data_IF_854260179564
#
_entry.id   IF_854260179564
#
_cell.length_a   1.000
_cell.length_b   1.000
_cell.length_c   1.000
_cell.angle_alpha   90.00
_cell.angle_beta   90.00
_cell.angle_gamma   90.00
#
_symmetry.space_group_name_H-M   'P 1'
#
loop_
_entity.id
_entity.type
_entity.pdbx_description
1 polymer ?
#
# COMPACT_ATOMS: atom_id res chain seq x y z
N UNK A 1 -21.64 14.48 6.27
CA UNK A 1 -20.12 15.15 6.18
C UNK A 1 -20.12 14.47 4.19
N UNK A 2 -19.41 15.34 3.71
CA UNK A 2 -19.01 14.34 2.02
C UNK A 2 -18.17 13.26 2.63
N UNK A 3 -18.09 11.97 1.81
CA UNK A 3 -17.16 10.90 2.41
C UNK A 3 -16.05 11.02 1.22
N UNK A 4 -15.24 10.05 0.77
CA UNK A 4 -14.59 9.68 0.22
C UNK A 4 -15.10 8.29 -0.61
N UNK A 5 -15.35 8.73 -2.20
CA UNK A 5 -15.59 7.25 -3.21
C UNK A 5 -14.73 6.63 -3.81
N UNK A 6 -14.64 5.94 -3.78
CA UNK A 6 -13.47 5.23 -4.88
C UNK A 6 -14.12 5.24 -6.46
N UNK A 7 -13.78 5.16 -7.50
CA UNK A 7 -14.58 5.31 -8.82
C UNK A 7 -13.69 4.82 -9.58
N UNK A 8 -12.62 4.56 -9.07
CA UNK A 8 -11.66 3.52 -10.05
C UNK A 8 -10.39 2.61 -9.28
N UNK A 9 -9.95 1.46 -9.59
CA UNK A 9 -8.87 0.96 -9.11
C UNK A 9 -8.22 0.18 -10.34
N UNK A 10 -6.34 0.35 -10.00
CA UNK A 10 -5.62 -0.49 -10.54
C UNK A 10 -4.88 -1.10 -10.18
N UNK A 11 -3.85 -2.01 -10.49
CA UNK A 11 -2.41 -2.40 -9.98
C UNK A 11 -1.67 -3.09 -10.59
N UNK A 12 -0.24 -2.88 -10.61
CA UNK A 12 0.63 -3.57 -11.12
C UNK A 12 1.82 -4.26 -10.60
N UNK A 13 2.84 -5.21 -10.93
CA UNK A 13 3.39 -6.32 -10.18
C UNK A 13 5.04 -6.10 -10.76
N UNK A 14 5.68 -6.82 -9.86
CA UNK A 14 6.79 -6.79 -10.39
C UNK A 14 7.02 -8.09 -11.67
N UNK A 15 8.50 -7.70 -12.35
CA UNK A 15 8.25 -8.14 -13.90
C UNK A 15 8.41 -9.89 -13.85
N UNK A 16 8.86 -10.36 -12.77
CA UNK A 16 9.63 -11.71 -12.13
C UNK A 16 8.37 -11.80 -11.20
N UNK A 17 8.18 -13.78 -11.71
CA UNK A 17 7.62 -14.43 -10.90
C UNK A 17 8.55 -15.09 -9.87
N UNK A 18 8.59 -15.48 -8.79
CA UNK A 18 9.49 -16.09 -7.39
C UNK A 18 8.40 -17.01 -7.13
N UNK A 19 8.69 -18.14 -7.08
CA UNK A 19 7.63 -19.68 -6.73
C UNK A 19 8.57 -19.94 -5.42
N UNK A 20 7.74 -20.70 -4.50
CA UNK A 20 8.30 -21.02 -3.05
C UNK A 20 9.69 -22.38 -3.99
N UNK A 21 9.80 -22.99 -5.13
CA UNK A 21 10.65 -23.52 -5.36
C UNK A 21 11.41 -23.25 -5.73
N UNK A 22 11.55 -21.82 -5.88
CA UNK A 22 12.83 -20.75 -6.11
C UNK A 22 13.66 -20.52 -5.13
N UNK A 23 12.65 -19.77 -3.99
CA UNK A 23 12.99 -19.67 -2.57
C UNK A 23 13.84 -20.49 -2.22
N UNK A 24 13.81 -22.40 -2.34
CA UNK A 24 14.01 -23.50 -1.76
C UNK A 24 15.33 -23.81 -2.56
N UNK A 25 15.93 -22.76 -3.29
CA UNK A 25 17.30 -22.76 -4.01
C UNK A 25 18.31 -21.59 -3.57
N UNK A 26 17.71 -20.84 -2.74
CA UNK A 26 18.08 -19.60 -1.99
C UNK A 26 18.45 -19.35 -0.63
N UNK A 27 17.26 -20.34 0.56
CA UNK A 27 17.55 -20.09 1.59
C UNK A 27 16.90 -21.82 2.34
N UNK A 28 17.39 -22.25 3.38
CA UNK A 28 16.94 -23.70 3.66
C UNK A 28 15.09 -23.40 4.38
N UNK A 29 14.50 -23.81 3.16
CA UNK A 29 12.90 -24.02 3.20
C UNK A 29 12.54 -24.76 2.64
N UNK A 30 11.18 -24.56 2.47
CA UNK A 30 10.27 -25.51 1.84
C UNK A 30 9.11 -25.11 1.19
N UNK A 31 8.35 -25.46 -0.11
CA UNK A 31 6.93 -25.06 -0.22
C UNK A 31 5.95 -25.32 0.48
N UNK A 32 6.17 -26.66 1.23
CA UNK A 32 4.72 -26.89 2.16
C UNK A 32 5.24 -26.09 3.60
N UNK A 33 6.62 -25.83 3.74
CA UNK A 33 6.23 -24.66 5.04
C UNK A 33 5.97 -23.57 5.06
N UNK A 34 6.61 -22.69 3.82
CA UNK A 34 6.09 -21.38 3.19
C UNK A 34 4.38 -21.52 3.36
N UNK A 35 3.74 -22.36 2.45
CA UNK A 35 2.28 -22.03 2.02
C UNK A 35 1.78 -22.69 3.66
N UNK A 36 1.94 -23.23 4.35
CA UNK A 36 1.73 -24.00 5.77
C UNK A 36 1.57 -22.90 6.90
N UNK A 37 2.87 -21.95 6.51
CA UNK A 37 3.08 -20.63 7.50
C UNK A 37 2.17 -19.17 7.18
N UNK A 38 1.92 -19.31 6.02
CA UNK A 38 1.79 -18.17 5.34
C UNK A 38 0.65 -18.09 4.03
N UNK A 39 0.57 -19.04 3.45
CA UNK A 39 -0.61 -19.28 2.25
C UNK A 39 0.29 -18.78 1.06
N UNK A 40 1.27 -18.50 1.19
CA UNK A 40 1.73 -17.87 0.20
C UNK A 40 2.72 -18.73 -1.22
N UNK A 41 2.21 -19.31 -2.46
CA UNK A 41 2.76 -20.06 -3.35
C UNK A 41 3.74 -19.00 -4.03
N UNK A 42 3.74 -18.07 -4.37
CA UNK A 42 4.43 -16.84 -5.48
C UNK A 42 4.37 -15.59 -5.11
N UNK A 43 5.64 -14.96 -5.65
CA UNK A 43 5.54 -13.53 -5.03
C UNK A 43 6.53 -13.03 -6.74
N UNK A 44 5.84 -11.76 -6.75
CA UNK A 44 6.72 -10.92 -7.67
C UNK A 44 7.35 -10.15 -7.02
N UNK A 45 8.90 -10.19 -8.28
CA UNK A 45 10.03 -9.05 -7.76
C UNK A 45 10.08 -8.33 -9.14
N UNK A 46 11.04 -7.28 -8.79
CA UNK A 46 11.03 -6.20 -9.95
C UNK A 46 12.39 -5.70 -9.99
N UNK A 47 12.49 -7.02 -11.15
CA UNK A 47 14.13 -7.22 -11.50
C UNK A 47 14.67 -5.73 -12.57
N UNK A 48 13.89 -5.53 -13.48
CA UNK A 48 13.67 -4.31 -14.14
C UNK A 48 13.10 -3.22 -13.89
N UNK A 49 11.85 -3.14 -13.35
CA UNK A 49 11.03 -2.24 -12.96
C UNK A 49 11.49 -1.19 -11.79
N UNK A 50 11.20 -0.21 -11.42
CA UNK A 50 11.46 0.80 -10.29
C UNK A 50 10.65 0.37 -9.74
N UNK A 51 10.25 1.44 -8.66
CA UNK A 51 8.73 1.45 -7.56
C UNK A 51 8.25 2.98 -8.73
N UNK A 52 8.55 3.43 -9.18
CA UNK A 52 8.42 4.60 -9.78
C UNK A 52 7.23 4.13 -10.98
N UNK A 53 7.94 2.58 -11.86
CA UNK A 53 7.42 2.18 -13.04
C UNK A 53 5.74 1.79 -12.77
N UNK A 54 5.74 0.90 -11.14
CA UNK A 54 4.88 0.11 -11.20
C UNK A 54 3.80 1.21 -10.49
N UNK A 55 4.42 2.54 -9.66
CA UNK A 55 3.39 3.26 -9.23
C UNK A 55 2.88 3.64 -10.74
N UNK A 56 3.27 3.98 -11.60
CA UNK A 56 3.03 4.57 -12.67
C UNK A 56 1.90 3.55 -13.37
N UNK A 57 2.07 2.16 -13.68
CA UNK A 57 1.48 1.30 -14.12
C UNK A 57 -0.31 1.14 -13.34
N UNK A 58 -0.28 0.69 -12.56
CA UNK A 58 -0.89 1.12 -11.40
C UNK A 58 -1.92 2.00 -10.99
N UNK A 59 -1.51 3.09 -11.68
CA UNK A 59 -2.39 5.18 -11.37
C UNK A 59 -3.14 4.87 -13.10
N UNK A 60 -1.77 4.45 -14.12
CA UNK A 60 -3.11 4.80 -15.17
C UNK A 60 -3.96 3.71 -15.60
N UNK A 61 -3.67 2.62 -14.82
CA UNK A 61 -4.95 1.93 -15.07
C UNK A 61 -5.74 1.82 -14.30
N UNK A 62 -5.50 2.71 -13.11
CA UNK A 62 -6.77 3.44 -12.28
C UNK A 62 -7.47 4.22 -12.80
N UNK A 63 -6.66 5.49 -13.45
CA UNK A 63 -7.42 6.40 -13.85
C UNK A 63 -8.76 6.03 -15.18
N UNK A 64 -7.80 4.72 -16.20
CA UNK A 64 -8.73 4.35 -17.34
C UNK A 64 -9.95 3.70 -16.27
N UNK A 65 -9.82 2.84 -15.70
CA UNK A 65 -11.10 2.33 -14.95
C UNK A 65 -12.18 3.07 -14.17
N UNK A 66 -11.51 4.53 -13.68
CA UNK A 66 -12.40 5.80 -13.27
C UNK A 66 -13.25 6.33 -14.43
N UNK A 67 -12.73 6.63 -15.72
CA UNK A 67 -13.25 7.06 -16.70
C UNK A 67 -12.75 8.66 -16.84
N UNK A 68 -12.26 9.21 -15.57
CA UNK A 68 -11.50 10.53 -15.84
C UNK A 68 -10.69 11.02 -16.57
N UNK A 69 -10.29 12.21 -16.77
CA UNK A 69 -9.35 12.78 -17.43
C UNK A 69 -8.37 13.40 -16.24
N UNK A 70 -6.69 13.38 -17.02
CA UNK A 70 -5.80 13.59 -16.02
C UNK A 70 -5.81 14.85 -15.78
N UNK A 71 -6.51 16.04 -16.45
CA UNK A 71 -6.68 17.37 -15.85
C UNK A 71 -7.52 17.71 -14.85
N UNK A 72 -8.67 16.92 -14.44
CA UNK A 72 -9.40 16.70 -13.02
C UNK A 72 -8.37 16.31 -12.13
N UNK A 73 -7.24 15.96 -12.01
CA UNK A 73 -6.76 15.22 -10.85
C UNK A 73 -6.23 16.06 -10.10
N UNK A 74 -6.48 16.43 -8.83
CA UNK A 74 -6.29 17.80 -8.24
C UNK A 74 -5.07 17.23 -7.41
N UNK A 75 -4.79 16.12 -6.73
CA UNK A 75 -4.24 15.60 -5.78
C UNK A 75 -3.93 14.26 -6.31
N UNK A 76 -2.23 13.78 -6.32
CA UNK A 76 -1.31 12.71 -6.28
C UNK A 76 -0.50 12.22 -5.16
N UNK A 77 -1.14 11.16 -4.81
CA UNK A 77 -0.12 10.39 -3.44
C UNK A 77 0.17 9.32 -3.52
N UNK A 78 1.55 9.34 -3.42
CA UNK A 78 1.96 7.92 -3.23
C UNK A 78 2.24 7.35 -2.13
N UNK A 79 1.96 6.57 -1.60
CA UNK A 79 1.96 5.96 -0.48
C UNK A 79 3.17 4.87 -0.46
N UNK A 80 4.92 5.06 0.04
CA UNK A 80 5.83 4.40 0.03
C UNK A 80 6.89 4.74 1.18
N UNK A 81 7.27 3.37 1.30
CA UNK A 81 8.47 3.80 1.85
C UNK A 81 9.88 3.01 1.44
N UNK A 82 9.49 2.91 -0.06
CA UNK A 82 10.62 2.48 -0.79
C UNK A 82 11.04 2.99 -2.40
N UNK A 83 10.90 4.28 -1.30
CA UNK A 83 10.93 5.55 -3.16
C UNK A 83 12.31 5.31 -4.01
N UNK A 84 12.38 5.71 -5.31
CA UNK A 84 13.57 5.12 -5.88
C UNK A 84 14.49 5.95 -5.25
N UNK A 85 14.01 7.74 -5.35
CA UNK A 85 14.97 8.68 -5.31
C UNK A 85 14.54 9.32 -3.74
N UNK A 86 14.94 9.97 -3.00
CA UNK A 86 14.66 10.90 -2.50
C UNK A 86 14.04 12.11 -2.53
N UNK A 87 14.24 12.72 -3.99
CA UNK A 87 13.90 14.00 -4.76
C UNK A 87 14.75 14.11 -5.98
N UNK A 88 13.40 14.10 -7.15
CA UNK A 88 11.68 14.33 -6.66
C UNK A 88 11.38 12.96 -6.16
N UNK A 89 10.19 12.68 -5.12
CA UNK A 89 9.20 11.87 -5.03
C UNK A 89 8.76 11.10 -6.09
N UNK A 90 8.39 9.81 -5.71
CA UNK A 90 7.55 9.02 -6.71
C UNK A 90 6.10 9.72 -7.16
N UNK A 91 5.24 10.49 -6.53
CA UNK A 91 4.39 10.98 -6.86
C UNK A 91 4.67 12.27 -7.63
N UNK A 92 5.75 13.00 -7.73
CA UNK A 92 5.96 14.03 -8.60
C UNK A 92 6.53 13.51 -9.82
N UNK A 93 6.97 11.91 -9.77
CA UNK A 93 7.67 11.20 -11.09
C UNK A 93 6.53 11.22 -11.63
N UNK A 94 5.50 10.39 -11.01
CA UNK A 94 4.47 9.27 -11.39
C UNK A 94 3.91 10.58 -12.04
N UNK A 95 2.84 11.68 -11.90
CA UNK A 95 2.58 12.84 -11.98
C UNK A 95 3.11 13.23 -13.17
N UNK A 96 4.59 13.52 -13.33
CA UNK A 96 4.92 13.89 -14.54
C UNK A 96 4.60 13.33 -16.16
N UNK A 97 4.72 11.90 -15.47
CA UNK A 97 4.84 10.70 -16.78
C UNK A 97 3.65 10.57 -16.92
N UNK A 98 2.25 10.60 -15.96
CA UNK A 98 0.68 10.63 -16.69
C UNK A 98 0.39 12.17 -17.17
N UNK A 99 1.12 13.20 -16.98
CA UNK A 99 0.85 14.49 -18.04
C UNK A 99 -0.44 15.01 -16.97
N UNK A 100 -0.43 14.92 -15.76
CA UNK A 100 -1.02 15.33 -14.63
C UNK A 100 -1.28 16.91 -14.69
N UNK A 101 -1.81 18.25 -14.59
CA UNK A 101 -1.40 19.65 -13.92
C UNK A 101 -0.35 19.65 -13.52
N UNK A 102 0.25 21.27 -14.01
CA UNK A 102 1.38 21.36 -12.74
C UNK A 102 0.81 21.78 -11.67
N UNK A 103 -0.64 22.49 -11.40
CA UNK A 103 -0.92 22.45 -10.23
C UNK A 103 -1.86 21.55 -9.32
N UNK A 104 -1.51 20.07 -9.96
CA UNK A 104 -1.86 18.91 -9.02
C UNK A 104 -0.91 18.77 -7.78
N UNK A 105 -1.37 18.74 -6.44
CA UNK A 105 -0.84 18.40 -5.31
C UNK A 105 0.13 17.03 -5.33
N UNK A 106 1.37 16.90 -5.74
CA UNK A 106 2.23 15.58 -5.96
C UNK A 106 3.00 15.33 -4.38
N UNK A 107 2.98 14.52 -3.82
CA UNK A 107 3.81 14.21 -2.91
C UNK A 107 3.71 12.77 -2.24
N UNK A 108 4.99 11.88 -1.50
CA UNK A 108 4.98 11.02 -0.80
C UNK A 108 4.85 11.11 0.16
N UNK A 109 3.95 9.88 0.54
CA UNK A 109 3.52 9.42 2.11
C UNK A 109 4.34 8.32 2.60
N UNK A 110 4.79 8.27 3.78
CA UNK A 110 5.06 7.27 4.26
C UNK A 110 4.38 6.61 5.31
N UNK A 111 3.61 5.79 5.43
CA UNK A 111 2.95 5.82 6.53
C UNK A 111 3.08 3.87 6.69
N UNK A 112 4.09 3.06 5.80
CA UNK A 112 3.90 1.91 5.84
C UNK A 112 3.22 1.18 5.76
N UNK A 113 2.47 -0.19 6.41
CA UNK A 113 1.67 -0.76 6.42
C UNK A 113 0.23 -0.04 6.07
N UNK A 114 0.31 0.84 6.64
CA UNK A 114 -0.95 2.38 6.82
C UNK A 114 -1.21 3.11 6.18
N UNK A 115 0.14 3.30 5.48
CA UNK A 115 0.12 4.34 4.17
C UNK A 115 -1.05 4.60 3.28
N UNK A 116 -1.82 3.39 2.86
CA UNK A 116 -3.27 3.50 1.76
C UNK A 116 -4.48 4.29 2.71
N UNK A 117 -4.28 3.88 3.98
CA UNK A 117 -5.28 4.36 4.90
C UNK A 117 -5.04 6.31 5.38
N UNK A 118 -4.06 6.17 5.42
CA UNK A 118 -3.36 7.72 5.64
C UNK A 118 -3.78 8.54 4.33
N UNK A 119 -3.43 8.00 3.47
CA UNK A 119 -3.57 8.60 1.84
C UNK A 119 -4.80 8.87 1.70
N UNK A 120 -5.72 7.79 2.18
CA UNK A 120 -7.26 8.27 2.01
C UNK A 120 -8.30 9.35 2.36
N UNK A 121 -7.13 9.47 4.28
CA UNK A 121 -7.50 10.27 5.19
C UNK A 121 -6.91 11.91 4.71
N UNK A 122 -5.87 11.86 4.03
CA UNK A 122 -5.29 13.03 3.90
C UNK A 122 -5.74 13.34 2.22
N UNK A 123 -6.16 12.30 1.17
CA UNK A 123 -7.28 13.00 0.63
C UNK A 123 -7.88 13.37 0.36
N UNK A 124 -8.86 13.24 1.41
CA UNK A 124 -10.19 13.35 1.75
C UNK A 124 -10.24 15.02 2.42
N UNK A 125 -8.98 15.28 3.09
CA UNK A 125 -9.13 16.52 3.58
C UNK A 125 -8.67 17.35 2.39
N UNK A 126 -7.74 16.80 1.66
CA UNK A 126 -7.42 17.82 0.69
C UNK A 126 -8.04 18.07 -0.62
N UNK A 127 -9.23 17.16 -0.73
CA UNK A 127 -10.60 17.35 -2.02
C UNK A 127 -11.27 18.61 -1.29
N UNK A 128 -11.55 18.87 -0.42
CA UNK A 128 -12.16 19.55 0.05
C UNK A 128 -12.15 21.04 0.41
N UNK A 129 -10.93 21.73 -0.29
CA UNK A 129 -10.80 23.18 -0.95
C UNK A 129 -10.18 22.73 -2.15
N UNK A 130 -9.38 21.69 -2.87
CA UNK A 130 -9.27 22.05 -4.46
C UNK A 130 -10.35 21.15 -4.97
N UNK A 131 -11.16 20.31 -4.83
CA UNK A 131 -12.44 19.95 -5.08
C UNK A 131 -11.65 18.70 -6.24
N UNK A 132 -12.27 18.28 -7.62
CA UNK A 132 -11.37 16.87 -8.67
C UNK A 132 -11.67 15.83 -7.88
N UNK A 133 -10.47 15.34 -8.58
CA UNK A 133 -10.22 13.78 -8.31
C UNK A 133 -8.90 13.54 -7.60
N UNK A 134 -8.96 12.47 -6.21
CA UNK A 134 -7.41 11.98 -5.47
C UNK A 134 -6.85 10.94 -6.52
N UNK A 135 -5.88 11.06 -6.73
CA UNK A 135 -5.44 9.83 -7.64
C UNK A 135 -3.79 9.14 -6.33
N UNK A 136 -4.53 7.97 -5.09
CA UNK A 136 -3.61 7.60 -4.03
C UNK A 136 -3.32 6.40 -4.62
N UNK A 137 -2.45 6.20 -4.38
CA UNK A 137 -0.93 5.10 -5.63
C UNK A 137 -0.11 4.24 -3.60
N UNK A 138 -0.49 3.26 -3.96
CA UNK A 138 0.44 2.18 -2.59
C UNK A 138 1.29 1.35 -3.53
N UNK A 139 2.66 1.59 -3.06
CA UNK A 139 3.60 1.40 -4.43
C UNK A 139 4.94 1.52 -3.21
N UNK A 140 5.30 -0.19 -3.62
CA UNK A 140 6.88 -0.58 -2.97
C UNK A 140 7.65 -1.91 -3.36
N UNK A 141 8.66 -1.61 -3.87
CA UNK A 141 10.16 -2.29 -4.19
C UNK A 141 10.58 -2.93 -2.93
N UNK A 142 10.45 -3.93 -2.30
CA UNK A 142 10.90 -4.25 -0.76
C UNK A 142 12.07 -5.24 -1.38
N UNK A 143 12.19 -6.20 -2.31
CA UNK A 143 12.75 -7.67 -2.42
C UNK A 143 14.66 -6.81 -2.76
N UNK A 144 14.76 -5.29 -2.71
CA UNK A 144 15.98 -5.15 -2.36
C UNK A 144 16.60 -5.15 -1.01
N UNK A 145 15.43 -4.89 0.06
CA UNK A 145 15.85 -4.61 1.26
C UNK A 145 15.17 -6.04 2.12
N UNK A 146 15.20 -7.54 1.49
CA UNK A 146 14.96 -8.49 1.98
C UNK A 146 16.72 -8.66 2.06
N UNK A 147 16.80 -9.91 3.77
CA UNK A 147 18.22 -10.37 3.58
C UNK A 147 17.60 -11.66 3.28
N UNK A 148 18.05 -12.45 2.08
CA UNK A 148 17.84 -13.39 1.59
C UNK A 148 18.34 -14.65 2.07
N UNK A 149 19.15 -14.57 3.21
CA UNK A 149 19.60 -15.32 4.34
C UNK A 149 18.88 -15.19 5.06
N UNK A 150 17.80 -14.64 5.12
CA UNK A 150 16.84 -14.66 6.55
C UNK A 150 15.29 -15.54 5.56
N UNK A 151 15.20 -17.15 6.49
CA UNK A 151 14.00 -17.53 5.58
C UNK A 151 12.96 -16.70 6.81
N UNK A 152 12.71 -16.20 7.72
CA UNK A 152 11.63 -15.59 8.93
C UNK A 152 11.26 -14.34 7.91
N UNK A 153 11.87 -13.57 6.88
CA UNK A 153 11.49 -12.32 6.38
C UNK A 153 11.50 -12.70 4.60
N UNK A 154 12.67 -12.99 3.92
CA UNK A 154 12.54 -12.73 2.88
C UNK A 154 11.82 -14.00 1.97
N UNK A 155 10.91 -14.66 2.36
CA UNK A 155 9.10 -15.38 1.91
C UNK A 155 8.19 -14.85 1.95
N UNK A 156 8.27 -14.05 2.71
CA UNK A 156 6.72 -13.23 2.81
C UNK A 156 6.31 -11.73 2.07
N UNK A 157 7.27 -11.42 0.99
CA UNK A 157 7.45 -9.97 0.84
C UNK A 157 7.24 -9.92 -0.92
N UNK A 158 6.97 -9.21 -1.48
CA UNK A 158 7.34 -8.94 -2.88
C UNK A 158 7.49 -7.49 -2.99
N UNK A 159 7.30 -7.27 -4.90
CA UNK A 159 7.40 -5.73 -5.25
C UNK A 159 5.66 -5.52 -5.89
N UNK A 160 5.08 -4.45 -5.76
CA UNK A 160 3.67 -4.70 -6.96
C UNK A 160 3.57 -2.95 -6.28
N UNK A 161 2.51 -2.35 -6.73
CA UNK A 161 1.39 -1.18 -7.07
C UNK A 161 0.35 -1.80 -6.68
N UNK A 162 -0.70 -0.58 -6.18
CA UNK A 162 -1.75 -0.81 -6.35
C UNK A 162 -2.54 0.90 -6.38
N UNK A 163 -3.82 1.45 -7.35
CA UNK A 163 -3.83 2.67 -6.84
C UNK A 163 -5.45 2.79 -7.20
N UNK A 164 -5.99 3.97 -6.24
CA UNK A 164 -7.53 4.13 -6.90
C UNK A 164 -7.31 5.66 -7.02
N UNK A 165 -8.61 6.16 -8.29
CA UNK A 165 -9.11 7.35 -8.14
C UNK A 165 -10.23 7.52 -7.32
N UNK A 166 -9.67 8.76 -6.37
CA UNK A 166 -11.08 8.23 -5.85
C UNK A 166 -11.81 10.80 -5.42
N UNK A 167 -12.98 10.75 -5.31
CA UNK A 167 -13.75 12.14 -5.17
C UNK A 167 -14.51 12.27 -4.06
N UNK A 168 -14.61 12.93 -3.57
CA UNK A 168 -15.92 13.53 -2.35
C UNK A 168 -17.35 13.31 -2.63
N UNK A 169 -17.74 13.00 -1.82
CA UNK A 169 -19.16 12.58 -2.60
C UNK A 169 -19.91 12.87 -1.16
N UNK A 170 -21.35 13.41 -1.23
CA UNK A 170 -22.02 13.67 -0.43
C UNK A 170 -23.49 12.35 -0.03
N UNK A 171 -23.15 11.25 -0.67
CA UNK A 171 -23.68 10.28 -0.72
C UNK A 171 -22.53 8.96 -0.11
N UNK A 172 -21.48 8.99 0.08
CA UNK A 172 -20.38 8.34 0.52
C UNK A 172 -20.27 9.05 2.20
N UNK A 173 -20.14 7.74 2.70
CA UNK A 173 -19.61 7.91 4.47
C UNK A 173 -18.26 7.66 4.47
N UNK A 174 -17.35 8.41 5.27
CA UNK A 174 -16.26 8.08 5.98
C UNK A 174 -15.70 8.20 7.18
N UNK A 175 -15.11 7.46 7.85
CA UNK A 175 -15.12 7.28 9.07
C UNK A 175 -13.40 6.66 9.24
N UNK A 176 -13.10 7.11 10.37
CA UNK A 176 -11.57 6.72 10.10
C UNK A 176 -11.19 6.70 12.02
N UNK A 177 -10.45 5.10 12.54
CA UNK A 177 -9.89 4.63 13.45
C UNK A 177 -8.38 4.36 13.71
N UNK A 178 -7.59 5.00 14.04
CA UNK A 178 -6.18 4.13 13.92
C UNK A 178 -5.22 5.21 14.86
N UNK A 179 -4.41 4.91 15.01
CA UNK A 179 -2.68 5.53 15.27
C UNK A 179 -1.52 4.93 15.24
N UNK A 180 -0.52 5.13 15.86
CA UNK A 180 0.51 4.58 15.90
C UNK A 180 1.00 3.96 17.08
N UNK A 181 1.41 2.78 17.41
CA UNK A 181 2.28 2.35 18.42
C UNK A 181 4.01 1.94 18.33
N UNK A 182 4.84 2.98 18.63
CA UNK A 182 6.15 2.75 17.92
C UNK A 182 6.81 1.60 18.66
N UNK A 183 7.10 0.75 18.23
CA UNK A 183 8.07 0.02 18.36
C UNK A 183 9.33 -0.81 17.80
N UNK A 184 10.35 0.13 16.91
CA UNK A 184 11.45 -0.53 16.51
C UNK A 184 12.28 -1.49 16.94
N UNK A 185 11.78 -2.38 17.58
CA UNK A 185 12.74 -3.45 18.10
C UNK A 185 12.00 -4.65 17.52
N UNK A 186 10.42 -4.50 17.30
CA UNK A 186 9.43 -5.38 16.63
C UNK A 186 9.58 -5.21 15.45
N UNK A 187 9.67 -4.29 14.57
CA UNK A 187 9.80 -4.24 13.02
C UNK A 187 10.29 -2.73 12.93
N UNK A 188 11.37 -3.06 11.61
CA UNK A 188 11.68 -2.06 11.27
C UNK A 188 12.55 -2.21 10.44
N UNK A 189 12.85 -1.28 9.41
CA UNK A 189 13.74 -1.37 7.66
C UNK A 189 14.84 0.04 8.80
N UNK A 190 15.99 -0.92 8.40
CA UNK A 190 17.20 -0.13 8.90
C UNK A 190 17.96 0.46 7.86
N UNK A 191 18.05 2.00 8.53
CA UNK A 191 18.47 2.48 7.32
C UNK A 191 20.14 2.48 7.01
N UNK A 192 20.92 2.07 7.55
CA UNK A 192 22.59 1.99 7.69
C UNK A 192 22.57 0.23 6.71
N UNK A 193 21.31 -1.02 7.44
CA UNK A 193 21.86 -2.29 6.96
C UNK A 193 20.77 -2.16 5.52
N UNK A 194 19.93 -1.35 4.95
CA UNK A 194 18.86 -0.97 4.16
C UNK A 194 17.85 -2.96 4.42
N UNK A 195 18.21 -3.58 5.28
CA UNK A 195 17.62 -4.64 5.35
C UNK A 195 16.19 -4.68 6.73
N UNK A 196 15.05 -4.90 5.88
CA UNK A 196 13.83 -5.24 7.48
C UNK A 196 14.31 -6.39 8.01
N UNK A 197 14.01 -6.08 9.34
CA UNK A 197 14.07 -7.14 10.44
C UNK A 197 12.60 -7.05 11.42
N UNK A 198 12.22 -8.40 11.53
CA UNK A 198 11.16 -8.39 12.50
C UNK A 198 10.99 -9.61 12.80
N UNK A 199 9.94 -9.46 14.09
CA UNK A 199 9.97 -10.41 15.53
C UNK A 199 8.98 -10.35 14.54
N UNK A 200 8.58 -11.91 13.96
CA UNK A 200 7.68 -12.22 13.32
C UNK A 200 6.23 -12.35 14.09
N UNK A 201 6.43 -13.46 15.02
CA UNK A 201 5.57 -13.72 16.18
C UNK A 201 4.78 -12.51 17.24
N UNK A 202 5.88 -11.38 17.23
CA UNK A 202 5.01 -10.24 17.84
C UNK A 202 4.06 -9.44 16.92
N UNK A 203 4.78 -9.28 16.18
CA UNK A 203 3.92 -8.59 14.77
C UNK A 203 2.65 -9.19 14.60
N UNK A 204 3.02 -10.64 14.47
CA UNK A 204 1.37 -10.90 13.85
C UNK A 204 0.15 -11.21 15.48
N UNK A 205 1.10 -11.21 16.22
CA UNK A 205 -0.18 -10.98 17.93
C UNK A 205 -0.38 -9.32 17.88
N UNK A 206 0.32 -8.19 17.39
CA UNK A 206 0.06 -7.07 17.00
C UNK A 206 -1.49 -6.83 16.24
N UNK A 207 -1.01 -7.60 14.93
CA UNK A 207 -1.48 -7.57 14.06
C UNK A 207 -3.49 -7.88 14.02
N UNK A 208 -3.09 -9.35 14.25
CA UNK A 208 -4.58 -9.61 14.83
C UNK A 208 -5.34 -8.84 16.20
N UNK A 209 -4.51 -8.75 16.94
CA UNK A 209 -5.39 -8.59 18.45
C UNK A 209 -5.75 -6.97 17.64
N UNK A 210 -5.28 -6.07 17.38
CA UNK A 210 -4.85 -4.63 17.07
C UNK A 210 -5.84 -4.20 15.63
N UNK A 211 -6.03 -5.18 14.42
CA UNK A 211 -6.94 -4.78 13.49
C UNK A 211 -8.24 -5.14 14.22
N UNK A 212 -8.33 -6.34 14.60
CA UNK A 212 -9.80 -6.81 15.49
C UNK A 212 -10.39 -5.65 16.36
N UNK A 213 -9.58 -5.07 17.09
CA UNK A 213 -9.89 -3.72 18.10
C UNK A 213 -10.26 -2.19 17.17
N UNK A 214 -9.40 -2.57 15.64
CA UNK A 214 -9.93 -1.57 15.62
C UNK A 214 -11.23 -1.26 14.71
N UNK A 215 -11.30 -2.46 14.14
CA UNK A 215 -12.90 -2.72 13.30
C UNK A 215 -13.25 -2.30 14.53
N UNK A 216 -13.71 -3.33 15.55
CA UNK A 216 -14.62 -2.95 16.47
C UNK A 216 -15.00 -1.70 16.84
N UNK A 217 -13.90 -0.95 17.03
CA UNK A 217 -14.18 -0.03 17.67
C UNK A 217 -14.87 1.04 16.57
N UNK A 218 -14.32 0.86 15.53
CA UNK A 218 -14.97 2.15 14.13
C UNK A 218 -16.41 1.52 14.25
N UNK A 219 -17.11 0.03 14.40
CA UNK A 219 -18.37 -0.27 13.80
C UNK A 219 -18.73 0.62 15.47
N UNK A 220 -18.50 -0.09 16.74
CA UNK A 220 -19.05 0.65 17.37
C UNK A 220 -19.16 2.27 18.01
N UNK A 221 -18.53 3.04 17.74
CA UNK A 221 -18.64 4.41 16.79
C UNK A 221 -19.55 4.54 16.11
N UNK A 222 -19.38 4.42 14.60
CA UNK A 222 -20.24 4.20 13.58
C UNK A 222 -21.83 3.77 13.82
N UNK A 223 -21.82 3.08 14.92
CA UNK A 223 -23.48 2.36 15.23
C UNK A 223 -23.18 0.95 14.16
N UNK A 224 -22.68 0.12 13.79
CA UNK A 224 -22.42 -0.37 12.16
C UNK A 224 -22.67 -1.98 13.13
N UNK A 225 -23.73 -2.65 12.55
CA UNK A 225 -23.47 -4.15 12.45
C UNK A 225 -22.47 -5.08 11.89
N UNK A 226 -22.66 -6.21 11.73
CA UNK A 226 -21.39 -7.18 10.64
C UNK A 226 -22.66 -7.55 9.48
N UNK A 227 -23.96 -7.07 9.80
CA UNK A 227 -25.06 -7.22 8.72
C UNK A 227 -24.87 -5.87 7.58
N UNK A 228 -24.19 -4.59 8.16
CA UNK A 228 -23.93 -3.47 7.20
C UNK A 228 -22.71 -3.07 6.77
N UNK A 229 -21.71 -4.71 6.52
CA UNK A 229 -20.48 -3.98 6.21
C UNK A 229 -20.97 -5.37 5.05
N UNK A 230 -19.98 -5.07 3.91
CA UNK A 230 -19.91 -6.25 2.71
C UNK A 230 -18.79 -6.49 2.98
N UNK A 231 -17.80 -5.90 3.01
CA UNK A 231 -16.50 -6.05 3.11
C UNK A 231 -15.38 -5.86 3.96
N UNK A 232 -14.64 -6.71 4.44
CA UNK A 232 -13.12 -6.10 5.27
C UNK A 232 -11.86 -7.12 4.44
N UNK A 233 -11.37 -5.58 4.02
CA UNK A 233 -10.76 -5.40 2.83
C UNK A 233 -9.04 -5.03 3.91
N UNK A 234 -8.21 -6.26 4.61
CA UNK A 234 -7.14 -6.13 5.28
C UNK A 234 -6.08 -5.84 4.44
N UNK A 235 -5.31 -5.88 5.28
CA UNK A 235 -3.59 -5.63 4.91
C UNK A 235 -3.41 -7.17 4.95
N UNK A 236 -2.83 -7.80 3.94
CA UNK A 236 -2.24 -9.34 3.51
C UNK A 236 -0.98 -9.28 4.06
N UNK A 237 -0.33 -9.34 5.51
CA UNK A 237 0.69 -9.38 6.03
C UNK A 237 1.15 -10.99 5.83
N UNK A 238 -0.26 -11.66 6.48
CA UNK A 238 0.02 -13.26 6.28
C UNK A 238 -0.88 -14.19 5.75
#
# INVERSE_FOLDING_TARGET
>A
MNGIRIIGAGKAAGDKVVTNADMEKIVDTSDRWITEKSGIRSRYFAESLSNGDMAFEAAAAAIRDAGVETEDITVCIVCTFTPDDHTPGVACQTAGRLGLPETTLSFDLNGACSGFIYGCVTAMGLLKPFGGYALIIGSEKISPLMNMGDRATCVLFGDGAGAVVAELSPEAEFAYYGGCIPDNRVLRCDGRTHFIKMEGQEVYRFAVSKASHSISELMRREELTDGDVDYYVCHQAN
#
